data_IF_735901936244
#
_entry.id   IF_735901936244
#
_cell.length_a   1.000
_cell.length_b   1.000
_cell.length_c   1.000
_cell.angle_alpha   90.00
_cell.angle_beta   90.00
_cell.angle_gamma   90.00
#
_symmetry.space_group_name_H-M   'P 1'
#
loop_
_entity.id
_entity.type
_entity.pdbx_description
1 polymer ?
#
# COMPACT_ATOMS: atom_id res chain seq x y z
N UNK A 1 24.24 47.33 -16.24
CA UNK A 1 24.87 45.57 -15.99
C UNK A 1 23.30 44.90 -16.79
N UNK A 2 23.43 44.55 -18.50
CA UNK A 2 22.68 43.57 -18.44
C UNK A 2 22.65 42.06 -17.37
N UNK A 3 21.15 41.98 -17.23
CA UNK A 3 21.46 40.51 -16.24
C UNK A 3 21.64 39.35 -17.72
N UNK A 4 22.69 38.68 -17.14
CA UNK A 4 22.77 37.45 -18.24
C UNK A 4 21.56 36.51 -17.81
N UNK A 5 20.57 36.22 -18.83
CA UNK A 5 19.31 35.72 -18.42
C UNK A 5 20.00 33.95 -18.53
N UNK A 6 20.28 33.17 -17.11
CA UNK A 6 20.31 31.78 -17.33
C UNK A 6 19.56 31.27 -18.83
N UNK A 7 20.12 29.99 -19.62
CA UNK A 7 19.24 29.55 -20.46
C UNK A 7 18.41 28.87 -19.65
N UNK A 8 17.00 28.56 -20.20
CA UNK A 8 15.95 28.27 -19.75
C UNK A 8 16.57 26.83 -19.84
N UNK A 9 15.52 25.51 -18.57
CA UNK A 9 16.38 24.43 -18.58
C UNK A 9 15.89 23.65 -19.83
N UNK A 10 15.06 23.90 -20.58
CA UNK A 10 14.24 23.30 -22.08
C UNK A 10 15.78 23.56 -23.16
N UNK A 11 16.13 25.17 -23.09
CA UNK A 11 17.38 25.41 -23.88
C UNK A 11 18.25 24.61 -23.99
N UNK A 12 18.75 24.35 -22.59
CA UNK A 12 19.94 23.31 -21.94
C UNK A 12 19.65 22.12 -22.16
N UNK A 13 18.67 21.48 -21.73
CA UNK A 13 18.45 20.02 -22.73
C UNK A 13 18.76 20.01 -24.11
N UNK A 14 17.77 21.03 -24.52
CA UNK A 14 17.72 20.43 -26.40
C UNK A 14 19.32 21.20 -26.79
N UNK A 15 20.15 22.00 -26.23
CA UNK A 15 21.56 22.45 -26.61
C UNK A 15 22.50 20.97 -25.99
N UNK A 16 22.62 20.49 -24.60
CA UNK A 16 23.39 19.33 -24.18
C UNK A 16 22.20 17.74 -25.29
N UNK A 17 21.77 17.96 -25.87
CA UNK A 17 21.47 16.71 -26.72
C UNK A 17 20.67 15.84 -25.49
N UNK A 18 20.10 16.08 -24.46
CA UNK A 18 19.33 14.87 -23.52
C UNK A 18 18.62 14.76 -24.29
N UNK A 19 18.50 13.21 -23.58
CA UNK A 19 16.78 12.05 -24.02
C UNK A 19 15.95 13.30 -23.03
N UNK A 20 14.59 13.94 -24.22
CA UNK A 20 13.93 14.23 -24.09
C UNK A 20 12.35 13.79 -23.29
N UNK A 21 12.83 12.12 -23.39
CA UNK A 21 11.31 11.44 -23.10
C UNK A 21 11.98 10.90 -21.31
N UNK A 22 13.35 11.38 -20.93
CA UNK A 22 13.15 10.84 -19.61
C UNK A 22 12.79 11.83 -19.01
N UNK A 23 12.33 11.15 -17.54
CA UNK A 23 11.11 11.90 -16.69
C UNK A 23 10.25 11.82 -17.58
N UNK A 24 9.57 11.35 -18.47
CA UNK A 24 8.20 11.78 -19.06
C UNK A 24 7.04 10.76 -18.82
N UNK A 25 5.90 10.61 -19.87
CA UNK A 25 4.96 9.68 -19.66
C UNK A 25 5.22 8.62 -20.27
N UNK A 26 6.41 8.43 -20.42
CA UNK A 26 6.98 7.02 -21.01
C UNK A 26 7.54 6.21 -20.10
N UNK A 27 8.14 6.80 -18.88
CA UNK A 27 8.71 6.34 -17.84
C UNK A 27 7.78 5.62 -16.71
N UNK A 28 8.00 4.02 -16.46
CA UNK A 28 7.79 3.21 -15.62
C UNK A 28 6.53 2.33 -16.05
N UNK A 29 5.36 1.99 -15.57
CA UNK A 29 4.46 1.05 -15.82
C UNK A 29 2.91 1.61 -16.46
N UNK A 30 2.14 1.45 -17.09
CA UNK A 30 1.60 2.01 -17.96
C UNK A 30 0.07 0.98 -17.91
N UNK A 31 0.45 -0.41 -17.80
CA UNK A 31 -0.83 -1.37 -17.45
C UNK A 31 -0.94 -2.10 -16.19
N UNK A 32 -1.73 -2.83 -15.87
CA UNK A 32 -1.93 -3.84 -15.03
C UNK A 32 -1.05 -5.10 -15.52
N UNK A 33 -0.72 -5.64 -16.37
CA UNK A 33 0.45 -6.99 -16.71
C UNK A 33 1.71 -6.37 -16.68
N UNK A 34 2.26 -5.15 -16.62
CA UNK A 34 3.36 -4.73 -16.26
C UNK A 34 3.48 -4.75 -14.64
N UNK A 35 2.38 -4.12 -13.77
CA UNK A 35 2.16 -4.20 -12.52
C UNK A 35 2.17 -5.79 -12.09
N UNK A 36 1.69 -6.63 -12.62
CA UNK A 36 1.75 -7.64 -12.03
C UNK A 36 3.28 -8.30 -12.73
N UNK A 37 3.71 -8.41 -13.49
CA UNK A 37 5.39 -8.78 -13.94
C UNK A 37 6.20 -7.84 -12.59
N UNK A 38 6.27 -6.83 -12.47
CA UNK A 38 6.72 -6.26 -11.45
C UNK A 38 6.76 -6.94 -9.70
N UNK A 39 5.35 -6.82 -9.40
CA UNK A 39 4.79 -8.12 -8.20
C UNK A 39 5.51 -9.07 -8.31
N UNK A 40 5.32 -9.80 -9.44
CA UNK A 40 5.33 -11.57 -9.59
C UNK A 40 7.07 -11.68 -9.64
N UNK A 41 8.15 -10.05 -10.42
CA UNK A 41 9.75 -10.12 -10.24
C UNK A 41 10.12 -10.55 -8.45
N UNK A 42 9.46 -9.80 -7.98
CA UNK A 42 10.14 -9.83 -6.13
C UNK A 42 9.02 -10.84 -5.23
N UNK A 43 8.31 -11.66 -5.72
CA UNK A 43 7.88 -12.97 -5.43
C UNK A 43 8.73 -13.64 -5.78
N UNK A 44 9.13 -14.21 -7.17
CA UNK A 44 9.23 -15.23 -7.52
C UNK A 44 11.14 -15.36 -7.24
N UNK A 45 11.37 -14.16 -6.45
CA UNK A 45 12.81 -14.38 -5.61
C UNK A 45 12.61 -15.27 -4.77
N UNK A 46 11.91 -15.24 -3.84
CA UNK A 46 11.56 -16.87 -2.78
C UNK A 46 12.40 -16.38 -1.70
N UNK A 47 12.65 -14.72 -1.50
CA UNK A 47 12.99 -14.57 -0.22
C UNK A 47 12.53 -13.10 0.74
N UNK A 48 12.58 -12.98 1.60
CA UNK A 48 11.81 -11.96 2.67
C UNK A 48 11.97 -10.31 1.73
N UNK A 49 13.12 -10.08 1.48
CA UNK A 49 13.27 -8.97 1.04
C UNK A 49 12.59 -9.00 -0.55
N UNK A 50 12.35 -9.76 -0.99
CA UNK A 50 11.60 -10.29 -2.81
C UNK A 50 10.05 -9.80 -2.08
N UNK A 51 9.53 -10.76 -1.19
CA UNK A 51 7.85 -10.08 -0.43
C UNK A 51 8.06 -8.68 -0.12
N UNK A 52 9.00 -8.50 0.56
CA UNK A 52 8.97 -7.01 1.64
C UNK A 52 8.72 -5.69 0.02
N UNK A 53 9.43 -5.80 -0.88
CA UNK A 53 9.89 -4.84 -1.88
C UNK A 53 9.02 -4.75 -2.95
N UNK A 54 8.14 -6.29 -3.56
CA UNK A 54 7.11 -6.31 -4.04
C UNK A 54 6.03 -5.76 -3.26
N UNK A 55 5.75 -6.05 -1.79
CA UNK A 55 4.30 -5.44 -1.29
C UNK A 55 4.52 -3.68 -0.95
N UNK A 56 5.92 -3.47 -1.08
CA UNK A 56 6.11 -2.01 -0.93
C UNK A 56 5.82 -1.39 -2.42
N UNK A 57 5.94 -1.62 -3.51
CA UNK A 57 5.80 -1.67 -4.95
C UNK A 57 4.16 -1.63 -4.77
N UNK A 58 3.41 -2.37 -4.54
CA UNK A 58 2.35 -2.54 -4.48
C UNK A 58 1.23 -1.35 -3.60
N UNK A 59 1.80 -1.20 -2.42
CA UNK A 59 1.34 0.05 -1.53
C UNK A 59 1.72 1.49 -2.28
N UNK A 60 3.38 1.70 -2.59
CA UNK A 60 3.47 2.54 -3.43
C UNK A 60 2.34 3.48 -4.72
N UNK A 61 2.18 1.65 -5.31
CA UNK A 61 1.45 1.93 -6.24
C UNK A 61 -0.03 2.92 -5.79
N UNK A 62 -1.09 1.73 -5.11
CA UNK A 62 -2.25 1.75 -4.98
C UNK A 62 -2.76 2.81 -4.03
N UNK A 63 -1.28 3.19 -2.87
CA UNK A 63 -1.44 4.21 -2.45
C UNK A 63 -1.11 6.02 -2.91
N UNK A 64 -0.55 5.90 -3.74
CA UNK A 64 -0.07 7.03 -4.20
C UNK A 64 1.22 7.27 -3.51
N UNK A 65 1.91 6.54 -2.93
CA UNK A 65 3.16 7.15 -2.28
C UNK A 65 4.08 7.84 -2.57
N UNK A 66 4.93 9.14 -1.84
CA UNK A 66 6.20 8.96 -2.38
C UNK A 66 7.25 7.88 -1.57
N UNK A 67 8.08 7.93 -1.66
CA UNK A 67 9.40 7.16 -1.61
C UNK A 67 9.56 7.08 0.10
N UNK A 68 9.49 8.26 0.45
CA UNK A 68 9.72 8.36 1.85
C UNK A 68 8.68 8.16 2.78
N UNK A 69 7.23 8.58 2.44
CA UNK A 69 6.33 8.31 3.14
C UNK A 69 5.97 6.68 2.96
N UNK A 70 6.06 5.92 1.85
CA UNK A 70 6.32 4.30 2.16
C UNK A 70 6.94 3.72 3.12
N UNK A 71 8.82 4.35 3.15
CA UNK A 71 9.09 3.84 4.38
C UNK A 71 9.06 4.18 5.45
N UNK A 72 7.92 5.48 5.67
CA UNK A 72 7.75 5.90 6.89
C UNK A 72 6.35 5.89 7.66
N UNK A 73 5.99 4.47 6.78
CA UNK A 73 4.50 3.70 7.10
C UNK A 73 5.16 2.63 8.52
N UNK A 74 4.41 3.08 9.74
CA UNK A 74 5.00 2.01 10.64
C UNK A 74 2.94 1.00 11.06
N UNK A 75 3.41 -0.16 11.88
CA UNK A 75 2.66 -0.94 11.94
C UNK A 75 0.93 -0.26 12.32
N UNK A 76 0.71 0.82 13.18
CA UNK A 76 -0.38 1.20 13.91
C UNK A 76 -0.56 2.17 12.74
N UNK A 77 0.29 2.32 11.70
CA UNK A 77 -0.40 3.77 10.86
C UNK A 77 -1.81 2.62 9.99
N UNK A 78 -1.41 1.22 9.75
CA UNK A 78 -2.41 0.46 8.99
C UNK A 78 -3.54 0.07 9.68
N UNK A 79 -4.71 0.66 8.96
CA UNK A 79 -6.18 0.82 10.05
C UNK A 79 -7.02 -0.08 9.04
N UNK A 80 -8.29 -0.94 9.22
CA UNK A 80 -9.34 -0.88 8.84
C UNK A 80 -10.29 0.16 8.78
N UNK A 81 -10.84 0.45 7.65
CA UNK A 81 -11.97 1.12 7.72
C UNK A 81 -13.16 0.35 6.88
N UNK A 82 -14.65 -0.08 7.42
CA UNK A 82 -15.36 -0.38 7.23
C UNK A 82 -16.44 0.94 6.14
N UNK A 83 -16.30 1.20 4.68
CA UNK A 83 -17.39 1.42 4.20
C UNK A 83 -18.87 0.69 3.93
N UNK A 84 -20.14 1.32 4.62
CA UNK A 84 -21.24 0.98 4.60
C UNK A 84 -21.45 2.22 3.28
N UNK A 85 -21.66 1.70 2.21
CA UNK A 85 -22.70 1.91 1.08
C UNK A 85 -23.89 1.17 0.63
N UNK A 86 -25.15 1.86 1.00
CA UNK A 86 -26.31 1.65 0.56
C UNK A 86 -26.57 1.64 -0.99
N UNK A 87 -25.56 1.30 -1.70
CA UNK A 87 -25.72 1.09 -3.37
C UNK A 87 -24.57 0.29 -3.68
N UNK A 88 -23.99 -0.45 -2.90
CA UNK A 88 -22.73 -1.24 -3.25
C UNK A 88 -23.48 -2.34 -2.84
N UNK A 89 -23.64 -3.92 -3.33
CA UNK A 89 -24.12 -4.83 -2.73
C UNK A 89 -22.82 -5.49 -1.92
N UNK A 90 -21.76 -5.18 -1.69
CA UNK A 90 -20.88 -5.89 -1.59
C UNK A 90 -20.47 -4.70 -0.16
N UNK A 91 -19.82 -5.21 0.79
CA UNK A 91 -19.31 -4.69 2.09
C UNK A 91 -17.51 -3.92 1.56
N UNK A 92 -17.46 -2.77 1.39
CA UNK A 92 -16.44 -2.38 0.66
C UNK A 92 -15.11 -2.47 1.87
N UNK A 93 -14.28 -3.15 2.10
CA UNK A 93 -13.12 -3.18 3.29
C UNK A 93 -12.14 -2.31 2.68
N UNK A 94 -11.83 -1.45 3.06
CA UNK A 94 -10.72 -0.32 2.87
C UNK A 94 -9.91 -0.55 4.12
N UNK A 95 -8.08 -0.66 3.71
CA UNK A 95 -7.35 -0.66 4.20
C UNK A 95 -6.83 0.85 3.95
N UNK A 96 -6.70 1.93 5.60
CA UNK A 96 -6.67 2.71 5.46
C UNK A 96 -4.81 3.16 6.02
N UNK A 97 -4.45 3.67 5.14
CA UNK A 97 -3.14 3.87 6.07
C UNK A 97 -2.71 5.67 6.18
N UNK A 98 -2.63 5.89 7.86
CA UNK A 98 -2.76 7.15 8.35
C UNK A 98 -0.92 7.76 7.98
N UNK A 99 -0.54 8.75 7.35
CA UNK A 99 0.54 9.93 7.59
C UNK A 99 0.53 10.83 7.87
N UNK A 100 1.15 10.85 9.19
CA UNK A 100 1.06 11.85 10.30
C UNK A 100 2.68 13.01 9.73
N UNK A 101 3.36 12.60 9.01
CA UNK A 101 4.75 13.16 8.46
C UNK A 101 4.91 13.04 7.13
N UNK A 102 5.56 14.09 6.84
CA UNK A 102 5.98 14.20 5.19
C UNK A 102 6.05 15.05 4.81
N UNK A 103 7.11 15.07 3.27
CA UNK A 103 7.70 16.75 2.83
C UNK A 103 6.52 17.81 2.61
N UNK A 104 5.59 17.49 2.25
CA UNK A 104 4.39 18.41 2.28
C UNK A 104 3.92 18.89 3.29
N UNK A 105 4.09 18.03 4.67
CA UNK A 105 3.10 18.22 5.33
C UNK A 105 4.05 19.14 6.24
N UNK A 106 3.76 20.24 6.48
CA UNK A 106 4.90 21.10 6.81
C UNK A 106 3.75 21.45 8.43
N UNK A 107 2.65 21.53 8.14
CA UNK A 107 1.82 21.82 8.99
C UNK A 107 1.07 20.72 10.30
N UNK A 108 1.38 19.26 9.89
CA UNK A 108 1.52 17.89 10.54
C UNK A 108 0.20 17.47 10.45
N UNK A 109 -0.68 17.64 9.67
CA UNK A 109 -1.95 17.24 9.30
C UNK A 109 -1.76 16.25 9.51
N UNK A 110 -2.77 14.91 9.29
CA UNK A 110 -3.22 13.67 9.39
C UNK A 110 -3.92 13.73 7.95
N UNK A 111 -3.58 12.84 7.02
CA UNK A 111 -3.40 12.50 5.83
C UNK A 111 -3.75 11.17 5.56
N UNK A 112 -4.69 10.97 4.91
CA UNK A 112 -4.99 9.25 4.59
C UNK A 112 -5.03 8.68 3.63
N UNK A 113 -4.01 7.61 3.43
CA UNK A 113 -4.34 6.73 2.08
C UNK A 113 -5.90 5.60 2.17
N UNK A 114 -6.54 5.26 0.89
CA UNK A 114 -7.00 4.32 0.78
C UNK A 114 -6.55 3.91 -0.60
N UNK A 115 -6.75 2.04 0.10
CA UNK A 115 -6.45 0.84 -0.56
C UNK A 115 -7.47 -0.09 -0.67
N UNK A 116 -8.04 -1.12 -1.51
CA UNK A 116 -8.96 -1.94 -1.68
C UNK A 116 -8.57 -3.31 -2.02
N UNK A 117 -9.03 -4.38 -2.02
CA UNK A 117 -8.99 -5.45 -2.54
C UNK A 117 -9.67 -5.54 -4.27
N UNK A 118 -8.03 -5.52 -5.09
CA UNK A 118 -8.10 -5.77 -6.37
C UNK A 118 -9.05 -6.84 -7.24
N UNK A 119 -9.78 -6.89 -7.96
CA UNK A 119 -10.21 -7.67 -8.84
C UNK A 119 -9.43 -9.29 -9.17
N UNK A 120 -8.27 -9.00 -9.31
CA UNK A 120 -7.07 -9.25 -10.28
C UNK A 120 -6.09 -9.90 -8.56
N UNK A 121 -6.15 -10.91 -8.25
CA UNK A 121 -5.57 -11.67 -6.93
C UNK A 121 -3.99 -11.20 -6.86
N UNK A 122 -3.16 -11.53 -8.14
CA UNK A 122 -1.65 -10.85 -8.25
C UNK A 122 -1.22 -9.71 -7.68
N UNK A 123 -2.17 -8.94 -8.34
CA UNK A 123 -1.97 -7.20 -8.15
C UNK A 123 -2.05 -6.40 -6.94
N UNK A 124 -2.95 -7.64 -6.10
CA UNK A 124 -4.25 -6.88 -4.89
C UNK A 124 -3.17 -6.43 -4.13
N UNK A 125 -3.59 -5.05 -3.33
CA UNK A 125 -2.46 -4.49 -2.41
C UNK A 125 -2.67 -5.32 -1.01
N UNK A 126 -3.86 -5.59 -0.47
CA UNK A 126 -3.62 -5.77 0.57
C UNK A 126 -3.94 -7.86 0.70
N UNK A 127 -3.68 -8.30 -0.67
CA UNK A 127 -3.21 -9.26 -0.63
C UNK A 127 -1.72 -9.67 -0.30
N UNK A 128 -0.79 -8.89 -1.11
CA UNK A 128 0.84 -8.38 -0.69
C UNK A 128 0.59 -7.82 1.02
N UNK A 129 0.14 -7.13 1.34
CA UNK A 129 0.19 -6.74 2.62
C UNK A 129 0.14 -8.15 3.83
N UNK A 130 -1.00 -8.76 3.57
CA UNK A 130 -1.41 -10.17 4.09
C UNK A 130 -0.20 -11.13 4.45
N UNK A 131 0.74 -11.69 3.02
CA UNK A 131 1.60 -12.15 2.88
C UNK A 131 2.46 -11.45 3.12
N UNK A 132 3.05 -10.33 3.24
CA UNK A 132 4.05 -9.80 3.93
C UNK A 132 3.97 -10.07 5.56
N UNK A 133 3.07 -9.44 5.97
CA UNK A 133 2.64 -9.79 7.82
C UNK A 133 2.46 -10.93 8.02
N UNK A 134 2.22 -11.62 7.26
CA UNK A 134 2.00 -13.22 7.87
C UNK A 134 3.74 -14.07 8.19
N UNK A 135 4.14 -13.66 6.72
CA UNK A 135 5.74 -13.93 6.59
C UNK A 135 6.45 -13.25 7.91
N UNK A 136 6.19 -11.88 8.16
CA UNK A 136 7.17 -11.23 9.36
C UNK A 136 6.82 -12.26 10.66
N UNK A 137 5.18 -12.45 10.80
CA UNK A 137 5.03 -12.64 12.40
C UNK A 137 4.92 -14.31 12.39
N UNK A 138 4.75 -15.11 11.31
CA UNK A 138 4.57 -16.29 11.62
C UNK A 138 5.60 -16.91 11.04
N UNK A 139 6.68 -16.11 10.05
CA UNK A 139 7.94 -17.34 9.27
C UNK A 139 9.19 -16.81 9.81
N UNK A 140 9.17 -15.43 9.77
CA UNK A 140 10.75 -14.96 10.17
C UNK A 140 11.39 -14.76 10.85
N UNK A 141 10.99 -15.46 12.19
CA UNK A 141 11.54 -15.43 13.69
C UNK A 141 11.46 -13.89 14.64
N UNK A 142 11.01 -12.89 13.88
CA UNK A 142 10.90 -11.44 14.38
C UNK A 142 10.31 -11.69 15.89
N UNK A 143 10.83 -11.14 16.37
CA UNK A 143 10.36 -11.33 18.32
C UNK A 143 9.99 -10.30 18.75
N UNK A 144 8.41 -9.71 19.35
CA UNK A 144 8.49 -8.47 19.80
C UNK A 144 8.58 -8.44 21.68
N UNK A 145 9.15 -7.36 22.18
CA UNK A 145 9.28 -7.16 23.05
C UNK A 145 10.28 -7.93 23.74
N UNK A 146 10.45 -7.72 25.62
CA UNK A 146 10.82 -8.44 26.34
C UNK A 146 10.77 -9.90 26.37
N UNK A 147 9.62 -10.19 25.87
CA UNK A 147 8.95 -11.56 26.16
C UNK A 147 9.05 -12.52 25.15
N UNK A 148 9.61 -12.05 24.00
CA UNK A 148 10.00 -12.80 22.65
C UNK A 148 8.85 -13.40 22.21
N UNK A 149 7.67 -12.64 21.86
CA UNK A 149 6.76 -12.67 21.87
C UNK A 149 6.80 -13.10 19.65
N UNK A 150 5.44 -13.36 19.12
CA UNK A 150 5.71 -13.91 17.75
C UNK A 150 4.72 -12.61 17.48
N UNK A 151 4.09 -11.77 17.91
CA UNK A 151 3.49 -11.44 17.63
C UNK A 151 3.53 -9.83 18.34
N UNK A 152 3.00 -8.72 18.22
CA UNK A 152 3.13 -7.73 18.64
C UNK A 152 2.39 -7.76 20.19
N UNK A 153 2.10 -7.16 20.93
CA UNK A 153 1.72 -6.96 21.98
C UNK A 153 0.60 -5.84 21.74
N UNK A 154 -0.67 -5.68 21.53
CA UNK A 154 -1.84 -4.64 21.06
C UNK A 154 -2.15 -4.03 22.33
N UNK A 155 -1.62 -4.64 23.41
CA UNK A 155 -1.95 -3.67 25.19
C UNK A 155 -0.68 -2.45 25.33
N UNK A 156 0.24 -2.76 24.65
CA UNK A 156 1.41 -1.89 24.81
C UNK A 156 2.50 -1.24 24.06
N UNK A 157 1.70 0.58 23.98
CA UNK A 157 1.95 1.10 22.48
C UNK A 157 3.81 1.16 22.55
N UNK A 158 4.19 1.09 23.82
CA UNK A 158 5.99 1.05 23.87
C UNK A 158 6.42 0.59 22.85
N UNK A 159 5.82 -1.23 22.99
CA UNK A 159 6.81 -1.91 21.90
C UNK A 159 6.54 -1.76 20.12
N UNK A 160 4.55 -1.78 20.47
CA UNK A 160 4.57 -2.18 19.07
C UNK A 160 4.30 -0.63 17.65
N UNK A 161 4.12 0.11 18.73
CA UNK A 161 3.70 1.54 17.83
C UNK A 161 5.02 2.01 16.98
N UNK A 162 6.62 1.74 17.85
CA UNK A 162 7.78 2.00 16.56
C UNK A 162 7.92 1.06 15.96
N UNK A 163 7.21 -0.06 15.52
CA UNK A 163 7.68 -1.52 14.32
C UNK A 163 7.59 -0.32 12.81
N UNK A 164 8.21 -0.52 12.38
CA UNK A 164 7.86 -0.39 10.96
C UNK A 164 7.37 -1.44 10.20
N UNK A 165 6.25 -1.14 9.12
CA UNK A 165 5.72 -1.95 8.38
C UNK A 165 7.33 -2.45 7.20
N UNK A 166 7.60 -1.79 6.66
CA UNK A 166 8.89 -2.21 6.55
C UNK A 166 10.03 -2.13 6.80
N UNK A 167 11.11 -2.86 8.28
CA UNK A 167 11.67 -2.95 8.38
C UNK A 167 13.13 -3.19 7.50
N UNK A 168 13.80 -2.14 8.34
CA UNK A 168 15.37 -2.19 7.52
C UNK A 168 16.25 -3.25 8.34
N UNK A 169 17.50 -2.84 8.44
CA UNK A 169 18.51 -4.32 9.27
C UNK A 169 18.29 -4.28 10.48
N UNK A 170 17.96 -5.01 10.81
CA UNK A 170 17.59 -5.86 11.91
C UNK A 170 16.48 -6.68 12.81
N UNK A 171 16.45 -7.27 13.52
CA UNK A 171 15.49 -8.64 13.77
C UNK A 171 14.45 -7.85 15.22
N UNK A 172 14.49 -6.31 15.63
CA UNK A 172 13.60 -5.91 16.72
C UNK A 172 12.42 -5.48 15.47
N UNK A 173 12.37 -5.09 14.20
CA UNK A 173 11.70 -4.40 13.51
C UNK A 173 11.14 -2.77 13.32
N UNK A 174 12.35 -2.08 14.09
CA UNK A 174 12.36 -1.08 14.76
C UNK A 174 13.19 0.26 14.39
N UNK A 175 13.83 -0.62 13.32
CA UNK A 175 14.94 0.47 12.34
C UNK A 175 13.73 0.55 10.87
N UNK A 176 13.82 2.25 10.83
CA UNK A 176 13.27 2.12 9.46
C UNK A 176 14.26 1.25 7.80
N UNK A 177 13.76 1.35 6.49
CA UNK A 177 14.26 0.97 5.57
C UNK A 177 15.31 2.51 4.91
N UNK A 178 16.37 2.23 4.68
CA UNK A 178 17.14 3.34 4.13
C UNK A 178 16.56 3.87 2.68
N UNK A 179 16.65 4.97 2.39
CA UNK A 179 16.48 5.37 1.07
C UNK A 179 17.22 4.88 -0.05
N UNK A 180 18.48 4.40 0.27
CA UNK A 180 19.83 3.79 -0.78
C UNK A 180 18.87 2.45 -1.30
N UNK A 181 18.54 1.39 0.19
CA UNK A 181 17.94 0.05 0.42
C UNK A 181 16.75 0.19 -0.45
N UNK A 182 15.87 0.80 -0.40
CA UNK A 182 14.60 1.07 -1.24
C UNK A 182 14.58 1.46 -2.73
N UNK A 183 15.63 2.57 -2.83
CA UNK A 183 15.87 3.10 -4.16
C UNK A 183 16.45 1.54 -5.24
N UNK A 184 17.63 0.78 -4.35
CA UNK A 184 18.03 -0.23 -5.13
C UNK A 184 16.95 -1.43 -5.19
N UNK A 185 16.13 -1.78 -4.56
CA UNK A 185 14.83 -2.39 -4.60
C UNK A 185 14.30 -2.55 -5.52
N UNK A 186 14.15 -1.18 -5.66
CA UNK A 186 12.56 -1.01 -6.83
C UNK A 186 13.28 -0.76 -8.38
N UNK A 187 14.50 -0.55 -8.30
CA UNK A 187 15.19 -0.58 -9.62
C UNK A 187 15.52 -2.11 -9.59
N UNK A 188 15.49 -2.99 -9.13
CA UNK A 188 16.05 -4.75 -9.36
C UNK A 188 14.51 -4.79 -9.53
N UNK A 189 13.74 -4.51 -9.05
CA UNK A 189 11.92 -5.13 -9.24
C UNK A 189 11.46 -4.89 -10.87
N UNK A 190 11.81 -3.61 -11.61
CA UNK A 190 12.00 -2.70 -12.53
C UNK A 190 12.13 -3.66 -13.67
N UNK A 191 14.21 -4.31 -13.25
CA UNK A 191 14.43 -4.68 -14.31
C UNK A 191 14.21 -6.20 -14.69
N UNK A 192 14.00 -6.32 -13.47
CA UNK A 192 13.57 -7.92 -13.87
C UNK A 192 12.20 -8.07 -14.36
N UNK A 193 11.44 -6.88 -13.93
CA UNK A 193 10.35 -7.38 -14.80
C UNK A 193 10.34 -6.86 -16.38
N UNK A 194 11.32 -6.16 -17.18
CA UNK A 194 11.30 -6.13 -17.67
C UNK A 194 11.08 -4.40 -18.16
N UNK A 195 10.79 -3.59 -16.80
CA UNK A 195 10.12 -2.13 -17.26
C UNK A 195 11.17 -1.13 -17.39
N UNK A 196 11.10 -0.44 -18.12
CA UNK A 196 12.09 0.79 -18.70
C UNK A 196 12.34 1.60 -17.36
N UNK A 197 13.69 2.54 -16.59
CA UNK A 197 13.57 2.82 -15.36
C UNK A 197 14.39 4.13 -16.19
N UNK A 198 13.64 5.44 -16.39
CA UNK A 198 15.13 6.41 -16.82
C UNK A 198 15.18 7.73 -16.26
N UNK A 199 14.03 7.56 -15.10
CA UNK A 199 14.49 8.60 -14.03
C UNK A 199 15.67 8.51 -13.11
N UNK A 200 15.64 9.92 -12.34
CA UNK A 200 16.54 9.38 -11.45
C UNK A 200 15.56 9.08 -10.20
N UNK A 201 14.46 9.44 -10.00
CA UNK A 201 13.46 9.46 -8.46
C UNK A 201 12.32 7.76 -9.18
N UNK A 202 13.60 6.56 -8.88
CA UNK A 202 13.15 5.37 -8.97
C UNK A 202 12.17 5.06 -7.96
N UNK A 203 12.04 6.27 -6.60
CA UNK A 203 10.97 5.47 -5.48
C UNK A 203 10.04 5.98 -5.96
N UNK A 204 9.55 6.96 -6.75
CA UNK A 204 8.34 7.54 -6.97
C UNK A 204 7.86 7.29 -8.31
N UNK A 205 8.78 6.42 -9.07
CA UNK A 205 7.78 5.88 -10.35
C UNK A 205 6.49 5.29 -9.89
N UNK A 206 5.85 4.83 -8.87
CA UNK A 206 5.17 3.73 -8.96
C UNK A 206 3.87 5.08 -8.46
N UNK A 207 3.89 5.74 -7.76
CA UNK A 207 3.50 7.49 -7.84
C UNK A 207 2.91 7.56 -9.24
N UNK A 208 3.48 8.10 -9.77
CA UNK A 208 3.09 8.81 -11.26
C UNK A 208 2.74 7.39 -12.66
N UNK A 209 3.06 6.32 -12.31
CA UNK A 209 2.34 5.38 -13.10
C UNK A 209 1.02 5.19 -12.58
N UNK A 210 0.37 5.04 -11.06
CA UNK A 210 -0.79 4.88 -10.32
C UNK A 210 -1.53 5.80 -11.11
N UNK A 211 -1.23 7.13 -10.92
CA UNK A 211 -2.37 8.83 -11.15
C UNK A 211 -2.43 8.28 -12.92
N UNK A 212 -1.40 7.84 -13.65
CA UNK A 212 -1.93 7.75 -14.84
C UNK A 212 -3.24 6.53 -15.41
N UNK A 213 -2.97 5.92 -14.56
CA UNK A 213 -3.51 4.72 -14.75
C UNK A 213 -4.42 4.56 -13.91
N UNK A 214 -4.75 5.78 -13.09
CA UNK A 214 -6.48 6.04 -12.34
C UNK A 214 -6.98 7.25 -13.18
N UNK A 215 -6.29 7.80 -14.68
CA UNK A 215 -6.77 9.08 -15.26
C UNK A 215 -7.40 8.22 -16.14
N UNK A 216 -6.78 7.30 -17.02
CA UNK A 216 -6.74 6.48 -17.72
C UNK A 216 -8.06 5.46 -17.69
N UNK A 217 -8.23 5.36 -16.50
CA UNK A 217 -9.23 4.70 -16.15
C UNK A 217 -10.56 5.09 -15.82
N UNK A 218 -10.58 6.52 -16.11
CA UNK A 218 -11.83 7.52 -15.48
C UNK A 218 -12.39 7.95 -14.22
N UNK A 219 -11.00 7.85 -13.63
CA UNK A 219 -11.20 8.62 -12.14
C UNK A 219 -11.27 10.30 -12.62
N UNK A 220 -12.01 10.87 -11.55
CA UNK A 220 -12.26 12.24 -12.11
C UNK A 220 -10.21 13.15 -11.55
N UNK A 221 -9.81 14.02 -12.28
CA UNK A 221 -8.34 14.74 -11.77
C UNK A 221 -8.82 15.26 -10.35
N UNK A 222 -10.12 15.89 -9.69
CA UNK A 222 -10.44 15.95 -8.18
C UNK A 222 -10.10 14.47 -7.62
N UNK A 223 -10.47 13.69 -7.90
CA UNK A 223 -10.26 11.92 -6.92
C UNK A 223 -8.66 12.07 -6.95
N UNK A 224 -8.37 11.82 -8.05
CA UNK A 224 -6.65 11.64 -8.65
C UNK A 224 -5.79 12.88 -7.56
N UNK A 225 -6.05 14.19 -7.38
CA UNK A 225 -5.70 14.76 -6.59
C UNK A 225 -5.93 14.52 -5.10
N UNK A 226 -7.14 14.43 -4.22
CA UNK A 226 -7.04 13.88 -3.20
C UNK A 226 -6.12 12.73 -2.95
N UNK A 227 -6.53 11.52 -4.07
CA UNK A 227 -5.65 10.26 -4.02
C UNK A 227 -3.97 10.34 -3.75
N UNK A 228 -3.57 11.50 -4.11
CA UNK A 228 -2.34 12.47 -4.59
C UNK A 228 -2.12 12.35 -3.05
N UNK A 229 -2.58 13.39 -2.40
CA UNK A 229 -2.66 14.24 -1.77
C UNK A 229 -2.27 15.42 -2.27
N UNK A 230 -2.20 15.76 -3.70
CA UNK A 230 -2.21 17.33 -4.10
C UNK A 230 -3.21 18.29 -3.51
N UNK A 231 -2.67 19.25 -3.34
CA UNK A 231 -3.23 20.59 -3.38
C UNK A 231 -4.54 20.48 -2.42
N UNK A 232 -4.64 20.01 -1.08
CA UNK A 232 -5.69 19.64 -0.44
C UNK A 232 -5.86 21.13 -0.30
N UNK A 233 -7.21 21.50 -0.72
CA UNK A 233 -8.43 23.04 0.29
C UNK A 233 -8.31 22.46 1.72
N UNK A 234 -8.51 23.28 2.73
CA UNK A 234 -8.90 23.43 4.27
C UNK A 234 -9.93 22.91 4.14
N UNK A 235 -11.04 22.71 3.12
CA UNK A 235 -12.53 21.76 3.15
C UNK A 235 -12.03 20.28 3.26
N UNK A 236 -11.22 19.76 2.72
CA UNK A 236 -10.59 18.34 2.29
C UNK A 236 -9.51 17.89 3.45
N UNK A 237 -8.63 18.98 4.17
CA UNK A 237 -7.75 18.72 4.92
C UNK A 237 -9.17 18.60 6.54
N UNK A 238 -9.98 19.32 6.56
CA UNK A 238 -10.62 19.11 8.22
C UNK A 238 -11.94 18.36 8.07
N UNK A 239 -12.42 18.22 7.30
CA UNK A 239 -14.19 17.96 7.07
C UNK A 239 -14.88 16.67 5.75
N UNK A 240 -13.49 16.44 5.35
CA UNK A 240 -14.15 15.53 4.61
C UNK A 240 -13.19 14.50 4.64
N UNK A 241 -13.85 13.06 4.52
CA UNK A 241 -12.92 11.73 4.87
C UNK A 241 -11.43 11.59 4.27
N UNK A 242 -11.75 12.38 2.35
CA UNK A 242 -10.39 13.14 1.56
C UNK A 242 -10.11 11.46 1.05
N UNK A 243 -10.92 10.55 1.28
CA UNK A 243 -10.24 8.63 0.50
C UNK A 243 -11.01 8.75 -0.67
N UNK A 244 -10.19 9.27 -1.75
CA UNK A 244 -10.36 8.87 -3.33
C UNK A 244 -11.15 7.89 -4.08
N UNK A 245 -12.70 7.57 -3.61
CA UNK A 245 -13.49 7.11 -3.86
C UNK A 245 -13.41 6.37 -5.71
N UNK A 246 -13.20 7.25 -6.39
CA UNK A 246 -13.14 6.64 -7.74
C UNK A 246 -11.60 6.26 -8.17
N UNK A 247 -10.50 7.11 -7.86
CA UNK A 247 -9.04 6.64 -7.63
C UNK A 247 -9.16 5.10 -7.23
N UNK A 248 -9.80 4.81 -6.09
CA UNK A 248 -9.80 3.33 -5.73
C UNK A 248 -10.55 2.81 -6.29
N UNK A 249 -11.19 2.68 -6.60
CA UNK A 249 -12.74 2.12 -7.21
C UNK A 249 -11.44 1.20 -8.59
N UNK A 250 -11.47 2.35 -9.65
CA UNK A 250 -10.36 2.24 -11.10
C UNK A 250 -9.54 1.57 -10.71
N UNK A 251 -8.18 1.83 -9.66
CA UNK A 251 -7.26 1.18 -9.56
C UNK A 251 -7.51 -0.27 -9.14
N UNK A 252 -8.38 -0.67 -8.30
CA UNK A 252 -8.61 -1.99 -7.72
C UNK A 252 -9.34 -2.96 -9.41
N UNK A 253 -9.80 -2.20 -10.24
CA UNK A 253 -9.98 -3.11 -11.78
C UNK A 253 -11.32 -2.98 -11.77
N UNK A 254 -12.14 -1.91 -11.09
CA UNK A 254 -13.68 -1.70 -10.94
C UNK A 254 -13.47 -0.35 -11.72
N UNK A 255 -15.06 -0.22 -12.37
CA UNK A 255 -15.25 1.29 -13.01
C UNK A 255 -15.28 2.46 -11.69
N UNK A 256 -15.14 3.57 -11.85
CA UNK A 256 -15.36 5.01 -11.17
C UNK A 256 -16.50 5.03 -10.94
N UNK A 257 -17.32 4.80 -11.15
CA UNK A 257 -18.86 5.31 -10.34
C UNK A 257 -19.24 3.82 -9.34
N UNK A 258 -20.22 4.52 -8.57
CA UNK A 258 -20.63 4.08 -7.74
C UNK A 258 -21.11 2.87 -8.00
N UNK A 259 -21.60 1.77 -7.34
CA UNK A 259 -22.42 0.71 -7.07
C UNK A 259 -21.86 -0.74 -8.20
N UNK A 260 -20.85 -0.53 -8.96
CA UNK A 260 -20.21 -1.39 -9.59
C UNK A 260 -19.25 -2.24 -9.04
N UNK A 261 -18.73 -2.55 -8.22
CA UNK A 261 -18.22 -3.50 -7.17
C UNK A 261 -18.84 -4.79 -6.81
N UNK A 262 -18.17 -5.66 -7.74
CA UNK A 262 -18.47 -6.86 -7.04
C UNK A 262 -16.84 -7.71 -7.68
N UNK A 263 -16.39 -8.03 -6.32
CA UNK A 263 -15.41 -8.65 -6.17
C UNK A 263 -15.60 -10.13 -5.95
N UNK A 264 -15.51 -10.94 -7.05
CA UNK A 264 -15.75 -12.49 -7.04
C UNK A 264 -15.16 -13.36 -6.56
N UNK A 265 -13.43 -13.06 -6.01
CA UNK A 265 -13.25 -13.53 -4.92
C UNK A 265 -12.97 -13.50 -3.55
N UNK A 266 -14.41 -13.14 -3.33
CA UNK A 266 -14.45 -12.28 -2.21
C UNK A 266 -15.83 -13.67 -1.46
N UNK A 267 -14.64 -14.84 -1.23
CA UNK A 267 -15.38 -16.03 -0.95
C UNK A 267 -15.37 -16.48 0.52
N UNK A 268 -16.10 -16.68 1.33
CA UNK A 268 -15.61 -17.41 3.02
C UNK A 268 -14.45 -18.31 2.50
N UNK A 269 -14.01 -18.50 3.61
CA UNK A 269 -12.36 -19.09 3.82
C UNK A 269 -13.25 -20.22 4.54
N UNK A 270 -12.94 -21.62 4.68
CA UNK A 270 -13.21 -22.97 5.51
C UNK A 270 -12.29 -22.46 6.93
N UNK A 271 -13.24 -22.40 7.80
CA UNK A 271 -12.97 -21.95 8.93
C UNK A 271 -11.55 -22.65 9.42
N UNK A 272 -11.08 -23.73 9.32
CA UNK A 272 -9.81 -24.60 9.71
C UNK A 272 -8.49 -23.82 9.30
N UNK A 273 -8.62 -23.14 8.22
CA UNK A 273 -7.71 -21.98 7.53
C UNK A 273 -7.77 -20.97 8.09
N UNK A 274 -8.86 -20.30 8.46
CA UNK A 274 -8.91 -19.29 8.72
C UNK A 274 -8.58 -18.80 10.35
N UNK A 275 -8.37 -20.08 10.52
CA UNK A 275 -8.04 -20.35 12.26
C UNK A 275 -6.58 -20.68 12.26
N UNK A 276 -5.96 -21.47 11.17
CA UNK A 276 -4.32 -21.11 10.45
C UNK A 276 -3.48 -20.06 10.38
N UNK A 277 -4.53 -19.21 10.25
CA UNK A 277 -3.84 -17.73 9.77
C UNK A 277 -4.20 -16.68 10.82
N UNK A 278 -2.75 -16.20 11.37
CA UNK A 278 -2.74 -15.10 12.33
C UNK A 278 -3.75 -15.59 13.91
N UNK A 279 -3.81 -17.06 13.84
CA UNK A 279 -4.34 -16.48 15.70
C UNK A 279 -3.85 -15.91 16.86
N UNK A 280 -3.32 -15.24 16.68
CA UNK A 280 -2.73 -14.19 17.92
C UNK A 280 -3.47 -13.39 17.32
N UNK A 281 -3.61 -12.95 16.13
CA UNK A 281 -4.43 -11.62 16.11
C UNK A 281 -6.01 -11.85 16.23
N UNK A 282 -6.73 -12.89 16.23
CA UNK A 282 -7.86 -13.27 16.52
C UNK A 282 -7.90 -13.22 18.50
N UNK A 283 -6.93 -13.97 19.10
CA UNK A 283 -7.05 -14.04 20.40
C UNK A 283 -6.39 -12.55 20.96
N UNK A 284 -5.88 -11.46 20.23
CA UNK A 284 -5.49 -9.97 21.08
C UNK A 284 -6.69 -9.53 20.88
N UNK A 285 -7.86 -9.85 19.53
CA UNK A 285 -8.83 -8.94 19.09
C UNK A 285 -9.97 -9.50 20.64
N UNK A 286 -10.02 -10.75 21.01
CA UNK A 286 -10.85 -11.06 22.14
C UNK A 286 -9.93 -10.72 23.24
N UNK A 287 -8.97 -10.29 23.77
CA UNK A 287 -8.46 -9.73 24.67
C UNK A 287 -8.39 -8.28 24.81
N UNK A 288 -8.20 -7.49 23.84
CA UNK A 288 -8.47 -6.48 23.91
C UNK A 288 -10.04 -6.25 24.06
N UNK A 289 -11.31 -6.86 23.67
CA UNK A 289 -12.68 -6.62 24.29
C UNK A 289 -12.53 -6.77 26.35
N UNK A 290 -12.07 -7.53 26.46
CA UNK A 290 -11.89 -7.78 28.43
C UNK A 290 -10.81 -6.77 28.97
N UNK A 291 -10.29 -5.69 28.66
CA UNK A 291 -9.51 -5.18 28.92
C UNK A 291 -10.14 -3.50 29.37
N UNK A 292 -10.18 -2.97 30.44
CA UNK A 292 -11.08 -1.89 31.25
C UNK A 292 -10.29 -0.86 29.53
N UNK A 293 -11.95 0.64 29.74
CA UNK A 293 -11.47 1.51 28.73
C UNK A 293 -10.58 2.09 28.37
N UNK A 294 -9.85 2.35 29.62
CA UNK A 294 -8.37 3.10 29.98
C UNK A 294 -7.14 2.33 29.11
N UNK A 295 -7.74 1.08 28.50
CA UNK A 295 -6.12 0.73 28.06
C UNK A 295 -7.09 0.32 26.59
N UNK A 296 -8.15 0.37 26.16
CA UNK A 296 -8.81 0.25 24.84
C UNK A 296 -7.83 0.98 23.60
N UNK A 297 -7.10 0.68 22.73
CA UNK A 297 -6.83 1.81 21.77
C UNK A 297 -7.75 1.68 20.19
N UNK A 298 -8.51 2.67 20.26
CA UNK A 298 -9.02 2.73 18.32
C UNK A 298 -7.65 1.90 17.30
N UNK A 299 -6.69 1.98 17.48
CA UNK A 299 -5.24 1.94 16.78
C UNK A 299 -5.39 0.55 16.27
N UNK A 300 -5.45 -0.43 18.14
CA UNK A 300 -5.47 -1.88 18.11
C UNK A 300 -6.66 -2.54 17.74
N UNK A 301 -7.73 -1.69 17.61
CA UNK A 301 -8.55 -2.39 17.50
C UNK A 301 -8.98 -2.27 15.70
N UNK A 302 -8.44 -1.20 15.12
CA UNK A 302 -8.68 -1.40 13.35
C UNK A 302 -7.34 -1.88 12.90
N UNK A 303 -6.12 -2.19 13.40
CA UNK A 303 -5.51 -2.79 13.02
C UNK A 303 -5.23 -4.40 12.97
N UNK A 304 -6.18 -4.85 14.15
CA UNK A 304 -6.52 -6.35 14.03
C UNK A 304 -8.05 -6.63 13.59
N UNK A 305 -8.51 -5.49 13.51
CA UNK A 305 -9.84 -5.73 12.01
C UNK A 305 -9.26 -5.89 10.92
N UNK A 306 -8.07 -5.37 10.20
CA UNK A 306 -7.50 -5.02 9.08
C UNK A 306 -6.83 -6.80 9.32
N UNK A 307 -6.27 -6.85 10.06
CA UNK A 307 -5.16 -8.52 10.21
C UNK A 307 -6.63 -9.80 10.35
N UNK A 308 -7.68 -9.40 10.85
CA UNK A 308 -9.16 -10.66 11.16
C UNK A 308 -9.43 -10.72 9.79
N UNK A 309 -9.94 -9.46 9.42
CA UNK A 309 -11.12 -9.58 8.29
C UNK A 309 -10.63 -10.04 6.99
N UNK A 310 -11.22 -10.87 6.87
CA UNK A 310 -10.78 -11.59 5.29
C UNK A 310 -9.34 -11.73 4.99
N UNK A 311 -8.70 -12.50 5.86
CA UNK A 311 -7.27 -12.71 6.05
C UNK A 311 -7.07 -13.91 4.72
N UNK A 312 -7.53 -14.19 4.23
CA UNK A 312 -7.42 -15.18 2.71
C UNK A 312 -7.46 -14.78 1.90
N UNK A 313 -6.39 -15.47 1.07
CA UNK A 313 -6.07 -14.97 -0.12
C UNK A 313 -6.43 -16.01 -1.05
N UNK A 314 -7.48 -15.87 -1.46
CA UNK A 314 -8.24 -17.10 -2.78
C UNK A 314 -8.14 -16.31 -4.08
N UNK A 315 -6.95 -17.68 -4.59
CA UNK A 315 -6.46 -17.80 -5.64
C UNK A 315 -7.40 -18.64 -6.37
N UNK A 316 -8.68 -19.58 -5.70
CA UNK A 316 -8.57 -21.13 -6.52
C UNK A 316 -9.46 -20.86 -7.68
N UNK A 317 -8.97 -20.64 -8.83
CA UNK A 317 -9.54 -21.20 -10.18
C UNK A 317 -9.60 -22.42 -9.93
N UNK A 318 -10.98 -23.04 -9.56
CA UNK A 318 -11.78 -24.13 -9.35
C UNK A 318 -11.58 -24.50 -11.22
N UNK A 319 -11.28 -25.05 -11.82
CA UNK A 319 -11.24 -25.54 -12.86
C UNK A 319 -12.80 -26.18 -12.65
N UNK A 320 -13.77 -25.37 -13.57
CA UNK A 320 -14.97 -26.30 -13.76
C UNK A 320 -14.52 -27.57 -14.57
N UNK A 321 -14.52 -28.76 -13.98
CA UNK A 321 -14.43 -30.00 -14.51
C UNK A 321 -15.80 -30.45 -13.87
N UNK A 322 -17.27 -30.64 -15.06
CA UNK A 322 -17.19 -31.78 -15.09
C UNK A 322 -18.85 -31.99 -14.29
N UNK A 323 -19.98 -32.22 -14.93
CA UNK A 323 -21.05 -33.05 -14.98
C UNK A 323 -22.07 -32.21 -13.56
N UNK A 324 -23.17 -32.45 -13.86
CA UNK A 324 -24.42 -33.23 -14.72
C UNK A 324 -25.03 -31.78 -15.66
#
# INVERSE_FOLDING_TARGET
>A
MMATLSPTNAARKKSSFADRCKDSILDGHHKVEQLSSILNAGLVKNTPQGLRDCTMAALSHYGLLRGEDARGIQLPDVQHLPMDHREIPTALDIMVILLLDGKSNQKGDTQYIGAMRNKAWDVCPIGAMTMWLFYRFKLSGETFGPHMDSFARMDDPEQWYPLWLFPGKGKDGKSPLSSDAHAKATKSLLEDAGVRQHSKKVTHIFRGSGARMADLGGASETNIRRGGRWDMSSMGKHYLTTLPRETMLVRAGFPASAGQFWLARDLDPPEALENSIFPQAQLWMKRMQDLPDSKRTIVAHGYLSLICHRRVLDGTRTSKTGQD
#
